data_IF_226180781556
#
_entry.id   IF_226180781556
#
_cell.length_a   1.000
_cell.length_b   1.000
_cell.length_c   1.000
_cell.angle_alpha   90.00
_cell.angle_beta   90.00
_cell.angle_gamma   90.00
#
_symmetry.space_group_name_H-M   'P 1'
#
loop_
_entity.id
_entity.type
_entity.pdbx_description
1 polymer ?
#
# COMPACT_ATOMS: atom_id res chain seq x y z
N UNK A 1 -19.95 25.66 66.58
CA UNK A 1 -20.62 26.28 65.48
C UNK A 1 -20.08 25.64 64.23
N UNK A 2 -20.67 25.07 63.61
CA UNK A 2 -20.24 24.28 62.51
C UNK A 2 -21.27 24.31 61.37
N UNK A 3 -19.92 25.04 60.27
CA UNK A 3 -20.57 25.56 58.62
C UNK A 3 -20.58 24.34 58.20
N UNK A 4 -22.05 23.72 57.24
CA UNK A 4 -22.58 22.77 56.44
C UNK A 4 -21.77 23.15 55.30
N UNK A 5 -21.20 22.02 54.78
CA UNK A 5 -20.22 21.69 53.51
C UNK A 5 -21.66 21.59 52.45
N UNK A 6 -20.68 22.89 51.41
CA UNK A 6 -21.27 22.89 49.89
C UNK A 6 -20.98 21.75 48.81
N UNK A 7 -22.50 21.19 47.93
CA UNK A 7 -21.91 20.29 47.28
C UNK A 7 -21.39 20.79 46.34
N UNK A 8 -20.50 19.88 45.80
CA UNK A 8 -19.53 19.84 44.37
C UNK A 8 -20.14 19.89 43.26
N UNK A 9 -20.30 21.17 42.55
CA UNK A 9 -21.00 20.67 41.18
C UNK A 9 -20.43 19.68 40.37
N UNK A 10 -20.43 19.00 39.86
CA UNK A 10 -19.92 18.28 38.81
C UNK A 10 -19.87 19.29 37.32
N UNK A 11 -18.92 19.50 36.81
CA UNK A 11 -18.46 19.56 35.42
C UNK A 11 -19.00 19.55 34.61
N UNK A 12 -19.24 20.02 33.90
CA UNK A 12 -20.18 19.44 32.56
C UNK A 12 -19.59 19.16 31.59
N UNK A 13 -17.73 18.76 31.50
CA UNK A 13 -17.21 17.76 30.47
C UNK A 13 -16.44 16.79 31.08
N UNK A 14 -17.05 15.58 30.85
CA UNK A 14 -17.25 14.43 30.51
C UNK A 14 -16.91 14.35 28.77
N UNK A 15 -15.84 13.65 28.81
CA UNK A 15 -15.94 13.20 27.09
C UNK A 15 -16.69 12.32 26.60
N UNK A 16 -17.42 12.42 25.44
CA UNK A 16 -18.21 11.70 24.55
C UNK A 16 -17.77 9.92 24.63
N UNK A 17 -18.35 9.08 24.63
CA UNK A 17 -17.67 7.76 24.52
C UNK A 17 -17.59 7.80 22.83
N UNK A 18 -16.48 7.12 22.60
CA UNK A 18 -15.71 6.81 21.61
C UNK A 18 -16.40 6.58 20.73
N UNK A 19 -17.23 5.93 20.20
CA UNK A 19 -18.09 5.42 18.57
C UNK A 19 -18.89 6.61 18.86
N UNK A 20 -19.45 7.77 19.36
CA UNK A 20 -19.53 8.92 18.23
C UNK A 20 -18.65 9.94 18.35
N UNK A 21 -17.44 10.37 18.94
CA UNK A 21 -16.44 10.93 18.66
C UNK A 21 -15.80 10.29 16.95
N UNK A 22 -16.00 9.49 16.49
CA UNK A 22 -15.28 9.22 15.45
C UNK A 22 -16.09 9.22 14.27
N UNK A 23 -17.89 9.28 14.67
CA UNK A 23 -19.08 9.76 13.48
C UNK A 23 -19.11 11.04 13.57
N UNK A 24 -18.17 11.83 14.35
CA UNK A 24 -18.48 13.53 14.08
C UNK A 24 -17.10 13.63 13.32
N UNK A 25 -15.40 13.25 13.46
CA UNK A 25 -14.80 13.68 12.79
C UNK A 25 -15.09 13.05 11.71
N UNK A 26 -15.30 12.02 11.07
CA UNK A 26 -15.96 11.49 9.76
C UNK A 26 -16.63 11.81 8.78
N UNK A 27 -17.21 12.71 9.31
CA UNK A 27 -19.20 13.60 8.90
C UNK A 27 -18.05 15.02 8.50
N UNK A 28 -17.68 15.71 9.14
CA UNK A 28 -16.71 17.13 8.89
C UNK A 28 -16.02 16.83 8.13
N UNK A 29 -15.04 15.30 7.40
CA UNK A 29 -14.45 15.24 6.39
C UNK A 29 -14.61 15.12 4.77
N UNK A 30 -16.13 14.64 4.93
CA UNK A 30 -17.04 14.13 3.93
C UNK A 30 -16.76 12.62 3.32
N UNK A 31 -15.84 11.91 4.46
CA UNK A 31 -15.50 10.99 3.69
C UNK A 31 -16.41 9.72 4.38
N UNK A 32 -17.07 9.08 2.98
CA UNK A 32 -18.39 8.16 3.14
C UNK A 32 -17.30 6.67 3.58
N UNK A 33 -18.16 5.74 4.61
CA UNK A 33 -18.01 4.48 5.13
C UNK A 33 -19.27 3.56 4.61
N UNK A 34 -18.57 2.19 3.81
CA UNK A 34 -19.16 1.01 2.88
C UNK A 34 -19.53 0.21 4.39
N UNK A 35 -20.11 -0.41 4.59
CA UNK A 35 -20.73 -1.99 5.07
C UNK A 35 -20.73 -3.02 3.72
N UNK A 36 -19.60 -3.93 4.33
CA UNK A 36 -19.12 -4.81 3.44
C UNK A 36 -18.97 -6.21 4.32
N UNK A 37 -19.77 -7.69 4.40
CA UNK A 37 -19.86 -8.25 5.06
C UNK A 37 -19.17 -8.43 6.85
N UNK A 38 -20.25 -7.09 7.13
CA UNK A 38 -20.21 -7.42 8.57
C UNK A 38 -18.75 -5.92 9.65
N UNK A 39 -18.34 -5.90 8.43
CA UNK A 39 -16.76 -4.55 8.36
C UNK A 39 -17.33 -3.47 7.66
N UNK A 40 -16.85 -2.33 8.11
CA UNK A 40 -17.14 -1.01 7.82
C UNK A 40 -15.76 -0.49 6.95
N UNK A 41 -15.72 -0.19 5.87
CA UNK A 41 -14.89 -0.25 5.11
C UNK A 41 -14.95 1.49 5.18
N UNK A 42 -13.59 2.15 4.75
CA UNK A 42 -13.86 3.52 4.41
C UNK A 42 -12.34 3.88 3.34
N UNK A 43 -12.35 4.27 2.73
CA UNK A 43 -11.42 4.44 1.51
C UNK A 43 -10.56 5.97 1.87
N UNK A 44 -9.52 6.39 2.40
CA UNK A 44 -8.53 7.38 1.99
C UNK A 44 -7.95 7.69 1.23
N UNK A 45 -7.80 8.67 0.86
CA UNK A 45 -6.94 9.58 -0.62
C UNK A 45 -5.74 10.09 0.35
N UNK A 46 -4.88 9.98 -0.23
CA UNK A 46 -3.43 10.46 -0.03
C UNK A 46 -3.24 10.70 1.77
N UNK A 47 -1.77 11.25 1.89
CA UNK A 47 -1.72 11.71 3.31
C UNK A 47 -2.78 12.66 4.23
N UNK A 48 -3.63 13.65 3.03
CA UNK A 48 -4.58 14.45 3.62
C UNK A 48 -5.38 13.96 4.88
N UNK A 49 -6.11 12.55 4.24
CA UNK A 49 -7.35 12.15 4.71
C UNK A 49 -6.49 10.99 5.56
N UNK A 50 -5.69 10.11 4.92
CA UNK A 50 -5.01 8.61 6.07
C UNK A 50 -4.35 9.50 7.34
N UNK A 51 -3.43 10.50 7.60
CA UNK A 51 -2.91 11.04 8.59
C UNK A 51 -3.69 11.58 9.65
N UNK A 52 -4.58 12.11 9.96
CA UNK A 52 -5.44 12.41 10.80
C UNK A 52 -6.30 11.10 11.59
N UNK A 53 -7.03 10.52 10.49
CA UNK A 53 -7.61 9.53 10.62
C UNK A 53 -6.91 8.67 11.61
N UNK A 54 -5.36 8.20 10.88
CA UNK A 54 -4.60 7.42 11.70
C UNK A 54 -3.87 7.52 13.33
N UNK A 55 -3.56 8.75 12.99
CA UNK A 55 -3.52 9.80 14.73
C UNK A 55 -4.51 9.40 15.87
N UNK A 56 -5.68 9.78 15.03
CA UNK A 56 -7.24 9.90 16.03
C UNK A 56 -6.93 8.55 16.28
N UNK A 57 -6.94 7.51 15.48
CA UNK A 57 -7.23 5.91 15.52
C UNK A 57 -5.83 5.20 17.28
N UNK A 58 -4.86 6.25 16.75
CA UNK A 58 -3.87 5.40 17.88
C UNK A 58 -4.08 6.17 19.17
N UNK A 59 -4.81 7.55 19.08
CA UNK A 59 -5.30 8.02 20.22
C UNK A 59 -6.49 7.42 20.89
N UNK A 60 -7.08 6.83 19.89
CA UNK A 60 -8.46 5.81 20.70
C UNK A 60 -7.78 4.72 21.20
N UNK A 61 -6.79 4.06 20.49
CA UNK A 61 -6.37 2.24 20.90
C UNK A 61 -6.26 2.42 22.47
N UNK A 62 -6.46 1.45 23.24
CA UNK A 62 -6.02 0.73 24.36
C UNK A 62 -5.61 -0.11 25.26
N UNK A 63 -5.10 -0.94 24.36
CA UNK A 63 -4.59 -2.23 24.67
C UNK A 63 -3.68 -2.35 23.18
N UNK A 64 -3.42 -2.47 22.12
CA UNK A 64 -2.55 -2.74 21.78
C UNK A 64 -2.56 -2.00 20.20
N UNK A 65 -0.75 -1.85 19.69
CA UNK A 65 -0.64 -1.28 18.25
C UNK A 65 0.08 -2.01 17.63
N UNK A 66 -0.32 -2.45 16.61
CA UNK A 66 1.13 -2.93 15.42
C UNK A 66 1.14 -2.19 14.18
N UNK A 67 2.51 -1.84 13.85
CA UNK A 67 2.91 -0.66 12.64
C UNK A 67 3.49 -1.49 11.43
N UNK A 68 3.71 -1.79 10.78
CA UNK A 68 4.39 -2.40 9.66
C UNK A 68 4.50 -1.11 8.49
N UNK A 69 5.52 -0.60 8.27
CA UNK A 69 5.79 0.28 7.02
C UNK A 69 7.02 0.06 6.48
N UNK A 70 7.05 0.40 4.99
CA UNK A 70 8.45 0.44 3.98
C UNK A 70 9.13 1.53 4.66
N UNK A 71 8.31 2.88 4.37
CA UNK A 71 9.58 3.78 4.77
C UNK A 71 8.73 4.53 6.17
N UNK A 72 9.57 4.50 7.00
CA UNK A 72 8.72 5.74 8.11
C UNK A 72 10.14 6.93 8.25
N UNK A 73 9.70 8.18 7.46
CA UNK A 73 10.74 9.23 7.19
C UNK A 73 10.87 9.80 8.35
N UNK A 74 11.61 10.51 8.77
CA UNK A 74 12.00 11.49 9.69
C UNK A 74 11.60 13.02 9.41
N UNK A 75 10.50 13.28 9.25
CA UNK A 75 9.84 14.54 8.53
C UNK A 75 8.54 14.92 9.40
N UNK A 76 8.19 16.08 9.31
CA UNK A 76 6.73 16.60 9.82
C UNK A 76 5.62 15.60 9.85
N UNK A 77 5.26 14.67 8.93
CA UNK A 77 4.46 13.53 8.89
C UNK A 77 4.89 12.52 10.17
N UNK A 78 6.02 12.09 9.78
CA UNK A 78 6.77 10.93 11.05
C UNK A 78 6.83 11.41 12.05
N UNK A 79 7.22 12.57 12.01
CA UNK A 79 6.65 13.37 13.62
C UNK A 79 5.59 13.64 14.26
N UNK A 80 4.48 13.57 13.18
CA UNK A 80 3.24 13.85 14.19
C UNK A 80 2.89 11.93 14.46
N UNK A 81 3.04 11.20 13.71
CA UNK A 81 2.63 9.65 13.89
C UNK A 81 3.72 9.43 14.82
N UNK A 82 5.19 9.45 15.33
CA UNK A 82 6.10 8.82 16.08
C UNK A 82 5.61 9.43 16.92
N UNK A 83 4.84 10.88 17.62
CA UNK A 83 4.59 11.67 19.01
C UNK A 83 2.97 10.68 19.17
N UNK A 84 2.06 10.48 18.03
CA UNK A 84 0.77 9.94 18.62
C UNK A 84 1.32 8.43 19.39
N UNK A 85 2.11 7.80 18.91
CA UNK A 85 2.48 6.33 18.79
C UNK A 85 3.31 6.60 20.59
N UNK A 86 3.87 7.44 20.59
CA UNK A 86 4.57 7.20 22.11
C UNK A 86 3.59 7.75 23.05
N UNK A 87 2.28 9.02 22.76
CA UNK A 87 1.46 8.71 23.98
C UNK A 87 0.74 7.84 23.85
N UNK A 88 0.70 7.20 22.29
CA UNK A 88 0.11 5.64 23.19
C UNK A 88 0.44 5.06 23.97
N UNK A 89 1.63 4.48 23.83
CA UNK A 89 2.74 3.61 24.45
C UNK A 89 2.88 4.25 26.19
N UNK A 90 2.67 5.71 27.00
CA UNK A 90 2.78 6.50 27.71
C UNK A 90 0.71 6.31 28.59
N UNK A 91 0.13 5.78 27.62
CA UNK A 91 -1.17 4.97 28.15
C UNK A 91 -1.08 3.97 28.85
N UNK A 92 -0.07 2.67 28.30
CA UNK A 92 -0.02 1.54 28.96
C UNK A 92 -0.44 0.63 27.43
N UNK A 93 -0.66 1.41 26.14
CA UNK A 93 -1.30 -0.03 25.15
C UNK A 93 0.54 -0.36 24.41
N UNK A 94 0.44 -1.48 24.28
CA UNK A 94 1.55 -2.13 24.07
C UNK A 94 1.69 -1.99 22.58
N UNK A 95 2.88 -1.01 22.10
CA UNK A 95 2.35 -0.43 20.92
C UNK A 95 4.38 -0.89 20.28
N UNK A 96 3.85 -1.85 18.85
CA UNK A 96 5.08 -2.55 18.16
C UNK A 96 5.17 -1.89 16.68
N UNK A 97 6.68 -1.49 16.35
CA UNK A 97 6.61 -0.87 14.69
C UNK A 97 7.66 -1.44 14.22
N UNK A 98 7.73 -2.38 13.14
CA UNK A 98 8.51 -2.45 11.73
C UNK A 98 8.33 -2.27 11.18
N UNK A 99 9.78 -1.65 10.72
CA UNK A 99 10.12 -0.65 9.44
C UNK A 99 11.03 -1.68 8.59
N UNK A 100 11.05 -1.59 7.64
CA UNK A 100 11.80 -2.01 6.91
C UNK A 100 13.21 -1.41 6.81
N UNK A 101 14.46 -2.28 6.72
CA UNK A 101 15.59 -1.54 6.66
C UNK A 101 16.32 -1.08 5.74
N UNK A 102 15.88 -1.16 4.40
CA UNK A 102 16.77 -0.17 3.29
C UNK A 102 15.57 0.97 2.87
N UNK A 103 13.74 0.58 3.02
CA UNK A 103 12.98 2.40 3.20
C UNK A 103 12.87 3.36 3.75
N UNK A 104 13.31 2.85 4.95
CA UNK A 104 14.20 3.35 6.47
C UNK A 104 15.43 3.25 6.59
N UNK A 105 16.08 3.61 5.52
CA UNK A 105 17.31 3.36 5.92
C UNK A 105 17.82 4.02 6.65
N UNK A 106 17.36 6.17 6.23
CA UNK A 106 17.09 7.40 6.67
C UNK A 106 16.96 7.59 8.32
N UNK A 107 15.88 6.47 8.76
CA UNK A 107 15.60 6.74 10.21
C UNK A 107 16.80 7.00 10.98
N UNK A 108 16.46 8.33 11.60
CA UNK A 108 17.70 8.42 12.61
C UNK A 108 17.47 7.87 14.24
N UNK A 109 19.02 7.50 14.32
CA UNK A 109 18.60 6.60 15.71
C UNK A 109 18.47 7.08 16.83
N UNK A 110 18.25 8.61 17.00
CA UNK A 110 17.66 9.02 18.14
C UNK A 110 16.55 8.96 18.51
N UNK A 111 15.67 9.33 17.02
CA UNK A 111 14.52 8.99 16.96
C UNK A 111 13.70 7.25 17.44
N UNK A 112 14.49 6.46 17.19
CA UNK A 112 14.58 4.99 17.64
C UNK A 112 14.77 5.46 19.12
N UNK A 113 15.65 5.63 19.75
CA UNK A 113 15.76 5.55 21.08
C UNK A 113 14.63 6.68 21.87
N UNK A 114 13.95 7.52 21.46
CA UNK A 114 12.97 8.18 21.95
C UNK A 114 11.77 7.53 21.79
N UNK A 115 11.55 6.75 20.95
CA UNK A 115 10.43 5.71 20.98
C UNK A 115 10.20 4.45 21.93
N UNK A 116 11.85 3.89 21.58
CA UNK A 116 12.08 3.00 23.17
C UNK A 116 11.79 3.42 24.32
N UNK A 117 12.37 5.08 24.82
CA UNK A 117 11.89 5.11 25.89
C UNK A 117 10.74 5.35 26.60
N UNK A 118 10.03 5.69 25.42
CA UNK A 118 8.58 6.02 25.82
C UNK A 118 7.75 4.85 26.19
N UNK A 119 8.69 3.61 25.31
CA UNK A 119 7.93 2.15 26.05
C UNK A 119 7.57 1.44 24.43
N UNK A 120 8.24 1.70 23.37
CA UNK A 120 7.56 1.43 21.58
C UNK A 120 8.29 0.11 21.29
N UNK A 121 8.27 -0.92 21.04
CA UNK A 121 8.92 -1.81 20.46
C UNK A 121 9.10 -1.88 19.48
N UNK A 122 10.55 -1.39 19.11
CA UNK A 122 10.72 -0.82 17.09
C UNK A 122 11.84 -2.58 16.85
N UNK A 123 11.40 -2.84 15.87
CA UNK A 123 12.02 -4.04 15.12
C UNK A 123 12.46 -3.43 13.99
N UNK A 124 13.25 -4.12 13.37
CA UNK A 124 14.29 -3.65 11.63
C UNK A 124 13.37 -5.35 10.68
N UNK A 125 12.79 -4.95 10.08
CA UNK A 125 12.90 -6.02 8.75
C UNK A 125 14.39 -6.00 7.59
N UNK A 126 15.22 -6.60 8.37
CA UNK A 126 16.01 -6.99 7.14
C UNK A 126 17.26 -5.33 7.43
N UNK A 127 17.85 -4.89 8.72
CA UNK A 127 18.42 -3.47 8.36
C UNK A 127 19.65 -3.30 7.68
N UNK A 128 20.09 -4.97 7.68
CA UNK A 128 21.89 -4.83 7.17
C UNK A 128 21.91 -5.55 5.77
N UNK A 129 22.12 -4.17 5.07
CA UNK A 129 22.68 -4.58 3.83
C UNK A 129 24.89 -4.08 3.82
N UNK A 130 25.64 -5.10 4.25
CA UNK A 130 26.94 -5.29 3.99
C UNK A 130 26.93 -5.22 2.54
N UNK A 131 28.12 -3.97 1.85
CA UNK A 131 28.11 -4.56 0.76
C UNK A 131 29.16 -5.72 0.58
N UNK A 132 29.78 -6.68 1.41
CA UNK A 132 30.62 -7.01 1.51
C UNK A 132 30.48 -9.01 1.75
N UNK A 133 29.12 -9.00 1.92
CA UNK A 133 27.84 -9.78 2.14
C UNK A 133 27.16 -10.45 0.60
N UNK A 134 27.72 -9.86 -0.13
CA UNK A 134 26.79 -9.74 -1.42
C UNK A 134 27.26 -11.48 -1.95
N UNK A 135 27.93 -12.06 -1.84
CA UNK A 135 28.03 -13.54 -3.25
C UNK A 135 27.17 -14.78 -2.16
N UNK A 136 26.91 -15.02 -0.82
CA UNK A 136 26.13 -16.31 -0.45
C UNK A 136 24.70 -16.14 0.10
N UNK A 137 23.96 -14.99 -0.38
CA UNK A 137 22.95 -14.69 -0.22
C UNK A 137 21.68 -13.96 -0.48
N UNK A 138 22.54 -13.16 -1.63
CA UNK A 138 21.68 -12.11 -2.89
C UNK A 138 20.38 -12.11 -2.49
N UNK A 139 19.95 -13.20 -3.23
CA UNK A 139 18.05 -13.22 -3.22
C UNK A 139 17.42 -13.24 -1.79
N UNK A 140 18.26 -13.49 -0.58
CA UNK A 140 17.37 -13.17 0.03
C UNK A 140 17.17 -11.61 0.77
N UNK A 141 18.34 -10.78 0.63
CA UNK A 141 18.80 -9.49 0.59
C UNK A 141 17.52 -8.46 0.17
N UNK A 142 17.22 -9.04 -1.39
CA UNK A 142 16.52 -8.35 -2.22
C UNK A 142 14.83 -8.36 -1.61
N UNK A 143 14.49 -9.36 -0.51
CA UNK A 143 13.02 -9.42 -0.43
C UNK A 143 13.04 -8.67 0.90
N UNK A 144 11.65 -7.62 0.94
CA UNK A 144 11.70 -6.09 1.68
C UNK A 144 10.18 -6.31 1.88
N UNK A 145 10.26 -5.74 3.48
CA UNK A 145 8.74 -5.39 3.85
C UNK A 145 7.91 -4.28 3.23
N UNK A 146 7.38 -4.60 2.29
CA UNK A 146 6.33 -3.21 1.39
C UNK A 146 5.36 -2.77 1.67
N UNK A 147 4.77 -3.93 2.69
CA UNK A 147 3.37 -3.91 2.72
C UNK A 147 3.20 -2.75 4.07
N UNK A 148 2.02 -1.81 4.01
CA UNK A 148 1.81 -0.33 5.05
C UNK A 148 0.68 -0.97 5.75
N UNK A 149 0.62 -1.53 6.61
CA UNK A 149 -0.57 -2.27 7.43
C UNK A 149 -0.77 -1.64 8.98
N UNK A 150 -1.61 -0.75 9.72
CA UNK A 150 -1.14 -1.10 10.93
C UNK A 150 -2.63 -1.41 11.21
N UNK A 151 -2.64 -2.32 12.79
CA UNK A 151 -3.82 -2.81 13.28
C UNK A 151 -3.79 -2.08 14.97
N UNK A 152 -4.92 -2.05 15.57
CA UNK A 152 -5.00 -1.13 16.44
C UNK A 152 -6.16 -2.21 17.35
N UNK A 153 -5.89 -2.23 18.31
CA UNK A 153 -6.98 -3.39 19.54
C UNK A 153 -7.18 -4.49 18.67
N UNK A 154 -7.09 -4.82 17.35
CA UNK A 154 -7.29 -6.10 16.59
C UNK A 154 -9.10 -5.75 16.29
N UNK A 155 -9.23 -4.78 15.84
CA UNK A 155 -10.61 -4.42 15.55
C UNK A 155 -10.53 -2.95 14.44
N UNK A 156 -9.82 -2.37 14.61
CA UNK A 156 -9.82 -1.59 13.61
C UNK A 156 -8.10 -1.78 12.18
N UNK A 157 -8.29 -1.76 11.46
CA UNK A 157 -6.50 -1.85 10.24
C UNK A 157 -6.76 -0.81 9.43
N UNK A 158 -5.97 -0.55 9.09
CA UNK A 158 -5.45 0.02 7.83
C UNK A 158 -4.53 -0.43 6.93
N UNK A 159 -5.08 -0.66 5.66
CA UNK A 159 -3.90 -1.40 4.18
C UNK A 159 -4.33 -0.58 3.72
N UNK A 160 -2.81 -0.41 2.70
CA UNK A 160 -2.68 0.36 1.58
C UNK A 160 -1.36 0.70 0.69
N UNK A 161 -1.48 1.79 0.18
CA UNK A 161 0.03 2.23 -0.50
C UNK A 161 0.81 3.16 0.57
N UNK A 162 0.13 3.93 1.34
CA UNK A 162 0.69 5.05 1.67
C UNK A 162 1.96 4.81 3.36
N UNK A 163 2.90 5.19 2.72
CA UNK A 163 3.83 5.15 4.00
C UNK A 163 3.94 6.43 4.55
N UNK A 164 4.46 6.13 5.80
CA UNK A 164 5.02 7.31 6.86
C UNK A 164 5.66 8.28 6.13
N UNK A 165 5.47 9.42 5.47
CA UNK A 165 6.47 10.17 4.83
C UNK A 165 5.68 11.46 4.69
N UNK A 166 5.80 12.96 4.24
CA UNK A 166 5.34 14.15 4.36
C UNK A 166 5.39 13.94 2.68
N UNK A 167 4.43 14.19 2.21
CA UNK A 167 3.87 14.57 0.66
C UNK A 167 4.63 15.47 0.32
N UNK A 168 4.77 16.81 0.71
CA UNK A 168 5.20 18.62 0.58
C UNK A 168 6.91 18.12 -0.04
N UNK A 169 7.54 17.81 1.05
CA UNK A 169 8.72 17.68 1.19
C UNK A 169 9.97 16.95 0.08
N UNK A 170 9.30 15.59 -0.22
CA UNK A 170 9.98 14.82 -1.30
C UNK A 170 9.16 14.65 -2.88
N UNK A 171 8.68 15.61 -2.68
CA UNK A 171 8.00 15.66 -3.89
C UNK A 171 8.40 16.27 -5.10
N UNK A 172 9.96 17.02 -4.80
CA UNK A 172 10.93 17.75 -5.47
C UNK A 172 10.33 18.66 -6.34
N UNK A 173 9.15 19.37 -5.50
CA UNK A 173 8.76 20.78 -6.04
C UNK A 173 7.62 20.35 -6.36
N UNK A 174 6.46 19.34 -6.40
CA UNK A 174 5.38 19.17 -6.89
C UNK A 174 4.66 19.81 -6.42
N UNK A 175 4.02 20.53 -7.29
CA UNK A 175 2.44 21.14 -6.65
C UNK A 175 1.39 20.41 -6.00
N UNK A 176 1.13 19.59 -5.87
CA UNK A 176 0.59 18.35 -4.98
C UNK A 176 0.72 17.28 -4.14
N UNK A 177 0.04 16.69 -2.89
CA UNK A 177 0.72 15.94 -2.68
C UNK A 177 0.95 13.95 -3.52
N UNK A 178 1.89 13.32 -3.57
CA UNK A 178 1.61 12.06 -3.96
C UNK A 178 0.25 11.33 -3.74
N UNK A 179 -0.40 11.22 -5.19
CA UNK A 179 -1.91 10.13 -5.26
C UNK A 179 -1.18 8.77 -5.03
N UNK A 180 -1.97 8.38 -4.00
CA UNK A 180 -2.13 7.23 -2.51
C UNK A 180 -3.32 6.48 -1.95
N UNK A 181 -4.14 5.71 -1.95
CA UNK A 181 -4.96 5.28 -1.11
C UNK A 181 -4.47 4.05 0.00
N UNK A 182 -5.23 4.42 0.66
CA UNK A 182 -5.41 3.22 1.90
C UNK A 182 -6.75 3.08 2.48
N UNK A 183 -7.05 2.20 2.64
CA UNK A 183 -8.32 1.49 3.41
C UNK A 183 -8.37 1.35 5.04
N UNK A 184 -9.53 2.31 5.49
CA UNK A 184 -9.50 1.91 7.20
C UNK A 184 -10.72 0.85 7.14
N UNK A 185 -10.40 -0.04 8.14
CA UNK A 185 -11.34 -1.36 8.26
C UNK A 185 -11.50 -1.53 9.80
N UNK A 186 -12.99 -1.43 9.93
CA UNK A 186 -13.38 -2.10 11.50
C UNK A 186 -14.13 -3.09 11.18
N UNK A 187 -13.43 -3.77 12.09
CA UNK A 187 -14.26 -5.66 12.27
C UNK A 187 -13.85 -6.65 11.82
N UNK A 188 -14.26 -7.73 11.84
CA UNK A 188 -13.03 -8.91 11.62
C UNK A 188 -12.36 -9.25 10.80
N UNK A 189 -11.83 -8.20 10.09
CA UNK A 189 -10.93 -8.72 8.88
C UNK A 189 -9.71 -8.16 9.48
N UNK A 190 -9.81 -7.12 10.66
CA UNK A 190 -8.99 -6.62 11.36
C UNK A 190 -8.11 -7.46 12.15
N UNK A 191 -8.65 -8.60 12.63
CA UNK A 191 -8.27 -9.63 13.68
C UNK A 191 -7.59 -10.10 12.53
N UNK A 192 -7.93 -10.73 11.40
CA UNK A 192 -7.24 -11.53 10.43
C UNK A 192 -5.77 -11.20 9.90
N UNK A 193 -5.53 -9.72 9.91
CA UNK A 193 -4.01 -8.87 9.70
C UNK A 193 -3.55 -8.66 10.54
N UNK A 194 -4.50 -8.73 11.70
CA UNK A 194 -3.37 -8.85 13.22
C UNK A 194 -2.66 -10.39 13.26
N UNK A 195 -3.51 -11.60 12.99
CA UNK A 195 -2.88 -12.48 13.12
C UNK A 195 -1.85 -12.74 12.28
N UNK A 196 -1.13 -12.02 11.15
CA UNK A 196 -0.41 -12.37 10.24
C UNK A 196 0.63 -11.07 10.58
N UNK A 197 0.73 -9.91 11.18
CA UNK A 197 1.21 -9.35 11.48
C UNK A 197 2.34 -9.70 12.58
N UNK A 198 1.15 -10.52 13.88
CA UNK A 198 1.63 -11.43 14.87
C UNK A 198 2.61 -12.12 14.45
N UNK A 199 2.49 -13.25 13.71
CA UNK A 199 3.25 -14.18 13.34
C UNK A 199 4.38 -13.38 12.83
N UNK A 200 4.83 -12.58 11.82
CA UNK A 200 5.55 -11.95 11.13
C UNK A 200 6.55 -11.28 12.38
N UNK A 201 5.93 -10.84 13.60
CA UNK A 201 6.57 -10.15 14.51
C UNK A 201 7.22 -11.09 15.40
N UNK A 202 7.24 -12.12 15.50
CA UNK A 202 7.39 -13.27 16.17
C UNK A 202 8.75 -14.02 15.59
N UNK A 203 8.27 -14.31 13.93
CA UNK A 203 9.27 -14.85 13.09
C UNK A 203 10.81 -13.58 13.58
N UNK A 204 10.48 -12.47 13.28
CA UNK A 204 11.60 -11.40 12.97
C UNK A 204 12.43 -11.32 14.69
N UNK A 205 11.96 -11.95 15.89
CA UNK A 205 12.31 -11.51 17.00
C UNK A 205 12.99 -13.16 16.97
N UNK A 206 12.61 -14.22 16.87
CA UNK A 206 13.19 -15.16 16.79
C UNK A 206 14.56 -15.61 15.75
N UNK A 207 14.71 -14.86 14.54
CA UNK A 207 15.55 -14.80 13.49
C UNK A 207 16.60 -14.03 14.53
N UNK A 208 16.74 -13.05 14.84
CA UNK A 208 17.84 -11.84 15.82
C UNK A 208 18.52 -12.97 17.06
N UNK A 209 17.65 -14.64 17.47
CA UNK A 209 18.35 -15.29 18.06
C UNK A 209 18.93 -16.31 17.85
N UNK A 210 18.28 -16.54 16.72
CA UNK A 210 19.13 -17.89 16.21
C UNK A 210 18.92 -18.40 14.34
N UNK A 211 19.46 -17.72 13.77
CA UNK A 211 19.16 -17.58 12.35
C UNK A 211 19.19 -18.61 11.50
N UNK A 212 18.93 -19.66 11.45
CA UNK A 212 18.99 -20.56 10.24
C UNK A 212 17.16 -21.20 10.21
N UNK A 213 16.28 -21.42 11.54
CA UNK A 213 15.16 -22.23 10.97
C UNK A 213 13.53 -21.00 10.79
N UNK A 214 13.74 -20.06 10.64
CA UNK A 214 12.63 -19.32 10.72
C UNK A 214 11.86 -18.96 9.71
N UNK A 215 12.46 -19.45 8.17
CA UNK A 215 11.26 -19.19 6.92
C UNK A 215 10.96 -20.30 7.13
N UNK A 216 10.35 -21.59 7.63
CA UNK A 216 9.35 -22.65 8.04
C UNK A 216 8.01 -22.37 8.71
N UNK A 217 8.64 -21.74 9.69
CA UNK A 217 7.86 -21.20 10.57
C UNK A 217 6.71 -19.92 9.98
N UNK A 218 7.35 -18.99 9.58
CA UNK A 218 6.76 -17.89 9.00
C UNK A 218 5.88 -18.81 7.60
N UNK A 219 6.13 -19.88 7.18
CA UNK A 219 5.19 -20.38 6.00
C UNK A 219 3.78 -20.28 6.41
N UNK A 220 3.14 -20.65 6.92
CA UNK A 220 1.84 -21.05 7.73
C UNK A 220 1.08 -19.72 8.21
N UNK A 221 1.45 -18.70 7.86
CA UNK A 221 0.76 -17.44 8.61
C UNK A 221 -0.38 -16.43 7.17
N UNK A 222 -0.22 -17.21 6.01
CA UNK A 222 -1.27 -16.63 5.52
C UNK A 222 -2.56 -17.48 4.62
N UNK A 223 -3.50 -16.96 5.20
CA UNK A 223 -4.73 -17.47 4.97
C UNK A 223 -5.28 -16.32 4.56
N UNK A 224 -6.01 -16.63 3.38
CA UNK A 224 -7.06 -15.87 2.68
C UNK A 224 -8.12 -15.58 3.66
N UNK A 225 -8.59 -14.39 4.13
CA UNK A 225 -10.33 -13.84 4.30
C UNK A 225 -10.85 -14.73 3.69
N UNK A 226 -11.70 -15.82 4.51
CA UNK A 226 -13.03 -16.34 4.51
C UNK A 226 -14.23 -15.84 3.64
N UNK A 227 -14.05 -14.15 3.99
CA UNK A 227 -15.48 -13.41 3.71
C UNK A 227 -15.90 -13.59 2.34
N UNK A 228 -17.03 -13.38 2.07
CA UNK A 228 -17.80 -13.43 0.46
C UNK A 228 -17.04 -12.52 -0.57
N UNK A 229 -17.23 -11.52 0.05
CA UNK A 229 -17.14 -10.01 -0.62
C UNK A 229 -15.96 -8.97 0.06
N UNK A 230 -14.90 -9.79 1.26
CA UNK A 230 -13.63 -8.88 0.98
C UNK A 230 -12.59 -10.15 1.51
N UNK A 231 -11.43 -9.97 0.47
CA UNK A 231 -10.08 -10.42 0.42
C UNK A 231 -9.23 -10.42 0.71
N UNK A 232 -8.52 -10.26 1.83
CA UNK A 232 -7.02 -10.12 2.62
C UNK A 232 -5.89 -10.86 1.73
N UNK A 233 -5.44 -9.89 0.55
CA UNK A 233 -4.21 -10.56 -0.29
C UNK A 233 -2.56 -10.47 0.82
N UNK A 234 -2.42 -11.19 1.34
CA UNK A 234 -0.67 -11.22 1.91
C UNK A 234 0.11 -11.82 1.53
N UNK A 235 0.88 -11.63 0.66
CA UNK A 235 1.62 -11.92 -0.34
C UNK A 235 2.94 -11.99 1.07
N UNK A 236 3.65 -13.66 1.09
CA UNK A 236 4.88 -13.64 1.22
C UNK A 236 5.70 -14.52 -0.08
N UNK A 237 6.90 -14.45 0.57
CA UNK A 237 7.80 -14.51 -0.92
C UNK A 237 8.00 -16.36 -1.10
N UNK A 238 7.06 -17.08 -0.98
CA UNK A 238 7.11 -18.54 -1.17
C UNK A 238 5.90 -19.53 -1.47
N UNK A 239 4.70 -19.19 -0.87
CA UNK A 239 3.71 -19.64 -0.85
C UNK A 239 2.59 -18.97 -1.74
N UNK A 240 2.45 -17.92 -1.40
CA UNK A 240 1.48 -16.88 -2.10
C UNK A 240 1.70 -15.85 -2.94
N UNK A 241 2.50 -16.44 -3.79
CA UNK A 241 3.24 -15.41 -4.99
C UNK A 241 2.79 -15.03 -5.62
N UNK A 242 2.01 -15.84 -6.21
CA UNK A 242 0.78 -14.97 -7.36
C UNK A 242 -0.86 -14.46 -7.04
N UNK A 243 -1.01 -14.55 -5.78
CA UNK A 243 -2.83 -14.30 -5.57
C UNK A 243 -2.93 -13.09 -5.73
N UNK A 244 -2.06 -12.09 -5.88
CA UNK A 244 -2.65 -10.96 -5.92
C UNK A 244 -2.58 -10.54 -7.46
N UNK A 245 -1.85 -11.51 -8.06
CA UNK A 245 -1.44 -11.43 -10.04
C UNK A 245 -2.94 -12.20 -10.46
N UNK A 246 -3.13 -13.93 -9.65
CA UNK A 246 -4.20 -14.26 -10.21
C UNK A 246 -5.54 -13.74 -9.73
N UNK A 247 -5.88 -12.88 -8.30
CA UNK A 247 -7.12 -11.90 -8.50
C UNK A 247 -7.12 -11.31 -9.43
N UNK A 248 -6.26 -10.62 -10.21
CA UNK A 248 -6.13 -9.50 -11.30
C UNK A 248 -6.65 -10.32 -12.08
N UNK A 249 -5.94 -11.39 -13.05
CA UNK A 249 -6.10 -12.39 -13.93
C UNK A 249 -7.57 -12.23 -14.29
N UNK A 250 -8.15 -13.32 -12.69
CA UNK A 250 -9.42 -13.56 -13.23
C UNK A 250 -10.49 -12.69 -13.16
N UNK A 251 -10.59 -11.50 -12.60
CA UNK A 251 -11.71 -10.73 -12.21
C UNK A 251 -11.16 -9.86 -13.81
N UNK A 252 -10.07 -9.22 -14.57
CA UNK A 252 -10.03 -8.59 -15.77
C UNK A 252 -10.39 -10.04 -17.07
N UNK A 253 -10.01 -11.03 -16.91
CA UNK A 253 -10.55 -12.15 -17.85
C UNK A 253 -12.30 -11.74 -17.70
N UNK A 254 -12.83 -12.05 -16.75
CA UNK A 254 -14.37 -12.15 -16.79
C UNK A 254 -15.25 -10.44 -16.64
N UNK A 255 -14.16 -9.78 -16.25
CA UNK A 255 -14.54 -8.48 -16.97
C UNK A 255 -15.54 -8.09 -18.61
N UNK A 256 -16.64 -7.38 -18.07
CA UNK A 256 -17.60 -7.46 -19.45
C UNK A 256 -17.62 -5.99 -19.61
N UNK A 257 -17.31 -4.95 -18.99
CA UNK A 257 -17.96 -3.16 -19.07
C UNK A 257 -16.35 -2.73 -18.72
N UNK A 258 -15.76 -2.56 -17.79
CA UNK A 258 -14.64 -1.64 -17.77
C UNK A 258 -13.76 -2.11 -16.94
N UNK A 259 -12.69 -2.32 -17.00
CA UNK A 259 -11.49 -2.50 -16.18
C UNK A 259 -10.59 -0.67 -16.01
N UNK A 260 -10.06 -0.33 -14.76
CA UNK A 260 -9.64 0.64 -14.36
C UNK A 260 -8.41 0.79 -13.58
N UNK A 261 -7.46 1.22 -14.40
CA UNK A 261 -5.97 0.44 -13.03
C UNK A 261 -5.11 1.49 -12.96
N UNK A 262 -4.62 1.97 -11.83
CA UNK A 262 -3.97 2.84 -11.16
C UNK A 262 -2.54 2.60 -10.76
N UNK A 263 -1.59 2.64 -11.10
CA UNK A 263 -0.25 1.56 -10.61
C UNK A 263 0.82 2.67 -10.59
N UNK A 264 1.58 2.39 -9.78
CA UNK A 264 2.77 3.47 -9.77
C UNK A 264 3.79 3.33 -10.99
N UNK A 265 4.27 1.50 -10.31
CA UNK A 265 5.33 0.69 -11.44
C UNK A 265 4.52 -0.34 -11.88
N UNK A 266 4.18 -0.10 -13.36
CA UNK A 266 3.45 -0.93 -14.34
C UNK A 266 4.32 -1.71 -15.61
N UNK A 267 4.66 -2.63 -15.34
CA UNK A 267 5.86 -3.62 -16.24
C UNK A 267 5.46 -4.71 -16.02
N UNK A 268 3.77 -5.47 -16.46
CA UNK A 268 3.27 -6.58 -16.27
C UNK A 268 3.78 -7.59 -17.16
N UNK A 269 4.07 -9.09 -16.77
CA UNK A 269 4.25 -10.10 -17.50
C UNK A 269 3.20 -10.36 -19.07
N UNK A 270 3.96 -11.06 -19.42
CA UNK A 270 3.22 -11.66 -20.62
C UNK A 270 1.62 -12.17 -20.88
N UNK A 271 1.57 -12.93 -19.46
CA UNK A 271 -0.07 -12.98 -19.29
C UNK A 271 -0.69 -12.41 -18.81
N UNK A 272 -0.30 -11.30 -18.31
CA UNK A 272 -1.43 -10.14 -17.44
C UNK A 272 -1.46 -9.49 -18.58
N UNK A 273 -0.41 -8.78 -19.46
CA UNK A 273 -0.64 -7.97 -20.72
C UNK A 273 -1.48 -8.91 -22.02
N UNK A 274 -1.60 -10.30 -22.27
CA UNK A 274 -2.67 -10.30 -22.89
C UNK A 274 -3.95 -11.01 -22.67
N UNK A 275 -4.24 -10.48 -21.15
CA UNK A 275 -5.13 -10.76 -20.33
C UNK A 275 -5.89 -9.32 -20.39
N UNK A 276 -5.45 -8.57 -20.37
CA UNK A 276 -5.87 -6.90 -20.65
C UNK A 276 -6.34 -6.99 -21.93
N UNK A 277 -5.40 -6.93 -23.21
CA UNK A 277 -5.51 -6.91 -24.51
C UNK A 277 -6.58 -7.93 -24.81
N UNK A 278 -7.03 -9.30 -24.52
CA UNK A 278 -8.18 -9.75 -24.48
C UNK A 278 -8.96 -9.03 -23.93
N UNK A 279 -9.48 -8.42 -23.05
CA UNK A 279 -10.26 -8.17 -22.13
C UNK A 279 -11.09 -6.56 -23.33
N UNK A 280 -9.88 -6.09 -23.58
CA UNK A 280 -10.14 -4.44 -24.44
C UNK A 280 -10.67 -5.54 -25.78
N UNK A 281 -10.54 -6.69 -26.24
CA UNK A 281 -10.45 -7.34 -28.00
C UNK A 281 -12.39 -7.69 -27.13
N UNK A 282 -12.93 -8.10 -26.47
CA UNK A 282 -13.81 -8.68 -26.11
C UNK A 282 -15.16 -7.01 -26.02
N UNK A 283 -14.36 -5.71 -26.30
CA UNK A 283 -14.84 -4.67 -26.43
C UNK A 283 -15.05 -3.96 -24.49
N UNK A 284 -14.00 -4.78 -23.87
CA UNK A 284 -13.92 -3.43 -22.08
C UNK A 284 -13.48 -2.62 -22.41
N UNK A 285 -13.83 -1.78 -21.99
CA UNK A 285 -13.19 -0.14 -21.59
C UNK A 285 -11.76 -0.48 -20.79
N UNK A 286 -11.10 -0.60 -21.13
CA UNK A 286 -9.44 -0.56 -20.36
C UNK A 286 -8.86 0.40 -20.04
N UNK A 287 -8.90 1.20 -18.85
CA UNK A 287 -8.15 2.17 -18.99
C UNK A 287 -6.93 2.08 -17.71
N UNK A 288 -5.87 2.84 -18.05
CA UNK A 288 -4.56 2.47 -17.49
C UNK A 288 -4.12 4.05 -16.79
N UNK A 289 -4.07 4.63 -15.55
CA UNK A 289 -3.48 5.63 -15.04
C UNK A 289 -2.03 5.35 -14.42
N UNK A 290 -1.23 5.76 -14.90
CA UNK A 290 0.35 5.55 -14.98
C UNK A 290 1.19 6.71 -14.16
N UNK A 291 2.18 6.64 -14.00
CA UNK A 291 3.08 7.39 -13.56
C UNK A 291 3.65 8.39 -14.36
N UNK A 292 3.56 9.62 -15.00
CA UNK A 292 4.00 10.09 -15.72
C UNK A 292 5.34 11.19 -15.41
N UNK A 293 5.46 11.36 -14.12
CA UNK A 293 7.11 11.99 -13.83
C UNK A 293 7.76 10.64 -13.31
N UNK A 294 9.09 10.60 -13.79
CA UNK A 294 10.37 9.81 -13.51
C UNK A 294 10.31 9.65 -12.14
N UNK A 295 9.76 9.10 -11.22
CA UNK A 295 10.61 9.10 -10.02
C UNK A 295 12.12 7.47 -10.33
N UNK A 296 11.98 6.57 -10.72
CA UNK A 296 12.93 5.91 -11.58
C UNK A 296 12.89 5.74 -12.96
N UNK A 297 14.13 6.77 -13.48
CA UNK A 297 14.15 7.05 -15.27
C UNK A 297 13.84 5.63 -15.62
N UNK A 298 14.64 4.30 -15.30
CA UNK A 298 14.89 3.01 -16.21
C UNK A 298 13.65 2.29 -16.11
N UNK A 299 12.76 2.42 -15.21
CA UNK A 299 11.52 1.46 -15.12
C UNK A 299 10.58 2.46 -15.44
N UNK A 300 10.80 3.72 -16.11
CA UNK A 300 9.42 4.81 -16.41
C UNK A 300 9.59 4.28 -18.34
N UNK A 301 10.88 4.40 -18.57
CA UNK A 301 11.04 4.03 -20.22
C UNK A 301 11.36 2.66 -20.38
N UNK A 302 11.45 1.56 -19.61
CA UNK A 302 10.84 0.17 -19.45
C UNK A 302 9.15 -0.12 -19.89
N UNK A 303 8.77 0.52 -18.88
CA UNK A 303 7.01 0.98 -19.03
C UNK A 303 6.62 1.47 -20.50
N UNK A 304 7.35 2.88 -20.84
CA UNK A 304 6.62 3.21 -21.99
C UNK A 304 7.19 1.95 -23.33
N UNK A 305 8.11 1.02 -23.12
CA UNK A 305 8.11 -0.09 -24.15
C UNK A 305 6.71 -0.88 -24.48
N UNK A 306 6.33 -0.38 -23.42
CA UNK A 306 4.53 -1.36 -23.27
C UNK A 306 3.47 -0.77 -24.17
N UNK A 307 3.53 0.62 -24.49
CA UNK A 307 2.64 2.00 -24.70
C UNK A 307 2.35 1.06 -25.67
N UNK A 308 2.84 1.15 -27.23
CA UNK A 308 2.80 1.00 -28.41
C UNK A 308 1.63 -0.29 -28.67
N UNK A 309 2.08 -1.54 -28.14
CA UNK A 309 1.41 -2.67 -28.15
C UNK A 309 -0.29 -2.38 -27.23
N UNK A 310 -0.32 -2.09 -26.37
CA UNK A 310 -1.26 -1.67 -25.75
C UNK A 310 -2.65 -0.52 -25.99
N UNK A 311 -1.68 0.39 -26.49
CA UNK A 311 -2.74 1.74 -27.28
C UNK A 311 -2.88 1.21 -28.56
N UNK A 312 -2.49 -0.25 -29.37
CA UNK A 312 -3.27 -0.83 -30.36
C UNK A 312 -3.85 -1.54 -30.29
N UNK A 313 -4.05 -2.27 -28.68
CA UNK A 313 -5.47 -2.90 -28.66
C UNK A 313 -6.42 -2.38 -28.04
N UNK A 314 -6.34 -1.05 -28.20
CA UNK A 314 -7.81 0.03 -27.86
C UNK A 314 -7.53 0.35 -26.30
N UNK A 315 -6.46 -0.22 -25.56
CA UNK A 315 -6.56 0.62 -24.06
C UNK A 315 -5.72 1.91 -24.33
N UNK A 316 -6.92 2.45 -23.21
CA UNK A 316 -6.92 3.96 -22.71
C UNK A 316 -5.33 4.03 -21.68
N UNK A 317 -4.58 4.98 -21.97
CA UNK A 317 -3.43 4.98 -21.35
C UNK A 317 -3.34 6.74 -20.99
N UNK A 318 -3.04 6.61 -19.51
CA UNK A 318 -3.52 7.91 -18.77
C UNK A 318 -2.02 8.44 -17.79
N UNK A 319 -1.23 9.40 -18.08
CA UNK A 319 -0.39 10.10 -17.28
C UNK A 319 -0.52 10.77 -16.25
N UNK A 320 -0.44 10.53 -15.01
CA UNK A 320 -0.39 11.43 -13.68
C UNK A 320 0.48 12.69 -14.22
N UNK A 321 0.39 13.63 -13.83
CA UNK A 321 1.51 15.00 -13.61
C UNK A 321 1.37 15.74 -13.13
N UNK A 322 0.69 15.91 -11.80
CA UNK A 322 0.87 17.24 -11.15
C UNK A 322 1.59 16.52 -9.85
N UNK A 323 1.62 15.69 -9.53
CA UNK A 323 2.86 14.92 -8.91
C UNK A 323 3.28 14.04 -9.02
N UNK A 324 3.68 12.88 -8.05
CA UNK A 324 3.75 11.54 -8.37
C UNK A 324 2.62 10.06 -8.13
N UNK A 325 2.56 9.74 -8.80
CA UNK A 325 1.02 8.70 -8.77
C UNK A 325 2.01 7.71 -8.22
N UNK A 326 2.02 6.86 -7.02
CA UNK A 326 2.22 6.36 -5.74
C UNK A 326 1.08 5.09 -5.76
N UNK A 327 -0.19 5.04 -6.43
CA UNK A 327 -1.65 4.56 -6.46
C UNK A 327 -1.11 3.02 -6.89
N UNK A 328 -1.93 1.68 -6.03
CA UNK A 328 -1.72 0.53 -7.19
C UNK A 328 -3.33 0.18 -6.40
N UNK A 329 -4.09 0.16 -7.51
CA UNK A 329 -5.48 -0.19 -6.68
C UNK A 329 -6.29 -0.63 -8.60
N UNK A 330 -7.07 -1.14 -8.52
CA UNK A 330 -7.87 -1.42 -9.80
C UNK A 330 -9.42 -1.38 -9.30
N UNK A 331 -10.07 -1.02 -10.39
CA UNK A 331 -11.58 -0.98 -9.83
C UNK A 331 -12.18 -2.14 -11.43
N UNK A 332 -12.92 -2.93 -11.26
CA UNK A 332 -13.51 -3.67 -12.40
C UNK A 332 -15.04 -3.80 -12.23
N UNK A 333 -15.77 -3.80 -13.73
CA UNK A 333 -16.93 -3.42 -13.70
C UNK A 333 -17.75 -2.38 -12.53
N UNK A 334 -16.80 -1.58 -11.90
CA UNK A 334 -17.81 -1.13 -11.14
C UNK A 334 -18.41 -1.61 -9.88
N UNK A 335 -18.09 -2.61 -9.28
CA UNK A 335 -18.32 -3.95 -8.59
C UNK A 335 -16.67 -4.32 -7.91
N UNK A 336 -16.47 -4.52 -8.08
CA UNK A 336 -14.99 -5.19 -7.89
C UNK A 336 -13.96 -4.10 -7.44
N UNK A 337 -13.36 -3.96 -6.29
CA UNK A 337 -12.09 -3.24 -6.41
C UNK A 337 -11.06 -3.88 -5.40
N UNK A 338 -9.67 -3.14 -5.44
CA UNK A 338 -8.76 -3.60 -4.82
C UNK A 338 -7.78 -2.49 -4.32
N UNK A 339 -7.56 -1.89 -3.20
CA UNK A 339 -6.50 -1.15 -2.50
C UNK A 339 -5.19 -1.87 -1.91
N UNK A 340 -4.01 -1.69 -2.29
CA UNK A 340 -3.20 -2.11 -1.56
C UNK A 340 -1.84 -1.66 -2.10
N UNK A 341 -0.50 -2.41 -1.51
CA UNK A 341 0.77 -1.77 -1.63
C UNK A 341 1.99 -2.57 -2.50
N UNK A 342 1.20 -3.90 -3.61
CA UNK A 342 2.00 -4.44 -4.74
C UNK A 342 1.60 -3.85 -5.98
N UNK A 343 2.67 -3.65 -6.72
CA UNK A 343 2.74 -2.39 -8.10
C UNK A 343 2.86 -3.77 -9.02
N UNK A 344 2.15 -3.32 -10.07
CA UNK A 344 1.63 -4.74 -11.30
C UNK A 344 3.32 -4.58 -11.82
N UNK A 345 4.53 -5.16 -11.19
CA UNK A 345 6.06 -5.47 -11.78
C UNK A 345 6.49 -6.61 -10.99
N UNK A 346 7.21 -6.75 -11.87
CA UNK A 346 7.85 -8.35 -11.36
C UNK A 346 8.82 -8.08 -10.37
N UNK A 347 9.44 -7.05 -9.42
CA UNK A 347 10.50 -6.59 -8.32
C UNK A 347 9.26 -6.72 -7.30
N UNK A 348 7.96 -6.24 -7.06
CA UNK A 348 7.04 -6.25 -6.53
C UNK A 348 6.22 -7.53 -6.42
N UNK A 349 6.29 -7.85 -7.65
CA UNK A 349 5.68 -9.21 -7.90
C UNK A 349 6.49 -10.83 -6.94
N UNK A 350 7.72 -10.38 -6.78
CA UNK A 350 8.86 -11.43 -6.80
C UNK A 350 9.21 -11.17 -5.09
N UNK A 351 9.84 -10.30 -4.88
CA UNK A 351 10.61 -9.91 -3.68
C UNK A 351 10.12 -9.26 -2.63
N UNK A 352 8.81 -8.73 -2.82
CA UNK A 352 8.64 -7.89 -1.41
C UNK A 352 7.41 -8.84 -0.86
N UNK A 353 7.23 -8.46 0.43
CA UNK A 353 6.45 -8.88 1.26
C UNK A 353 5.03 -7.70 1.17
N UNK A 354 3.74 -7.87 0.73
CA UNK A 354 2.64 -7.25 0.30
C UNK A 354 1.87 -7.11 0.51
N UNK A 355 0.23 -6.34 0.87
CA UNK A 355 -0.79 -6.46 1.24
C UNK A 355 -1.36 -5.80 0.59
N UNK A 356 -2.80 -6.54 -0.19
CA UNK A 356 -3.81 -5.96 -0.70
C UNK A 356 -5.11 -6.16 -0.42
N UNK A 357 -6.04 -5.57 -0.07
CA UNK A 357 -7.60 -5.44 0.17
C UNK A 357 -8.02 -5.40 -0.97
N UNK A 358 -9.11 -6.75 -1.89
CA UNK A 358 -10.02 -6.15 -2.34
C UNK A 358 -11.27 -6.73 -1.87
N UNK A 359 -12.42 -5.85 -2.35
CA UNK A 359 -13.48 -5.69 -1.61
C UNK A 359 -14.28 -6.23 -3.07
N UNK A 360 -15.48 -6.68 -2.87
CA UNK A 360 -16.64 -6.83 -4.05
C UNK A 360 -17.97 -5.90 -3.63
N UNK A 361 -18.03 -4.74 -3.50
CA UNK A 361 -19.08 -3.62 -3.11
C UNK A 361 -19.01 -2.66 -4.15
N UNK A 362 -20.32 -2.73 -5.07
CA UNK A 362 -20.63 -1.44 -5.77
C UNK A 362 -20.42 0.08 -4.87
N UNK A 363 -20.92 0.32 -3.88
CA UNK A 363 -20.42 1.63 -3.34
C UNK A 363 -19.12 1.55 -3.23
N UNK A 364 -18.29 1.22 -2.19
CA UNK A 364 -16.83 1.34 -2.39
C UNK A 364 -16.26 1.22 -3.67
N UNK A 365 -16.65 0.03 -4.70
CA UNK A 365 -16.11 0.47 -6.33
C UNK A 365 -15.99 1.39 -6.98
N UNK A 366 -17.42 2.59 -6.96
CA UNK A 366 -17.92 3.56 -7.50
C UNK A 366 -17.01 4.96 -6.70
N UNK A 367 -16.99 4.33 -5.19
CA UNK A 367 -16.42 5.80 -4.61
C UNK A 367 -15.03 5.85 -4.98
N UNK A 368 -13.75 4.52 -5.25
CA UNK A 368 -12.60 4.50 -5.99
C UNK A 368 -12.81 4.97 -7.07
N UNK A 369 -13.62 4.43 -8.19
CA UNK A 369 -13.60 4.75 -9.27
C UNK A 369 -13.65 6.13 -10.02
N UNK A 370 -14.78 6.70 -9.20
CA UNK A 370 -14.94 8.24 -8.72
C UNK A 370 -13.53 8.93 -8.68
N UNK A 371 -12.68 8.86 -7.85
CA UNK A 371 -11.57 9.71 -7.41
C UNK A 371 -10.21 8.86 -8.49
N UNK A 372 -10.46 7.80 -9.01
CA UNK A 372 -9.62 7.64 -10.44
C UNK A 372 -10.30 8.74 -11.48
N UNK A 373 -11.22 8.93 -11.74
CA UNK A 373 -11.55 9.75 -13.45
C UNK A 373 -12.01 11.17 -12.63
N UNK A 374 -11.52 11.82 -11.36
CA UNK A 374 -11.21 12.67 -11.20
C UNK A 374 -10.08 13.05 -11.33
N UNK A 375 -8.98 12.05 -10.67
CA UNK A 375 -7.58 12.33 -11.14
C UNK A 375 -7.20 12.20 -12.99
N UNK A 376 -8.19 11.35 -13.46
CA UNK A 376 -7.32 11.50 -14.95
C UNK A 376 -8.15 12.68 -15.49
N UNK A 377 -9.49 13.20 -15.56
CA UNK A 377 -9.84 14.09 -15.98
C UNK A 377 -9.02 15.90 -15.69
N UNK A 378 -8.71 15.84 -14.63
CA UNK A 378 -8.16 17.21 -13.77
C UNK A 378 -6.01 16.92 -14.12
N UNK A 379 -5.66 15.83 -13.62
CA UNK A 379 -4.44 15.79 -13.63
C UNK A 379 -3.42 15.04 -14.52
N UNK A 380 -4.49 14.36 -15.09
CA UNK A 380 -3.76 13.24 -16.48
C UNK A 380 -3.78 13.85 -17.36
N UNK A 381 -2.62 13.34 -18.51
CA UNK A 381 -2.26 13.72 -19.81
C UNK A 381 -3.00 11.92 -20.26
N UNK A 382 -3.26 11.94 -21.51
CA UNK A 382 -3.93 11.00 -22.66
C UNK A 382 -2.85 10.81 -23.74
N UNK A 383 -2.41 9.27 -23.64
CA UNK A 383 -1.22 9.67 -24.13
C UNK A 383 -2.11 8.37 -25.59
N UNK A 384 -1.68 9.40 -26.93
CA UNK A 384 -2.61 8.64 -28.20
C UNK A 384 -1.47 7.95 -28.75
N UNK A 385 -1.92 7.22 -29.48
CA UNK A 385 -1.03 6.11 -30.72
C UNK A 385 -0.08 6.58 -31.75
N UNK A 386 -0.64 7.65 -32.23
CA UNK A 386 0.08 8.52 -33.09
C UNK A 386 0.73 9.18 -32.84
N UNK A 387 1.15 10.18 -31.46
CA UNK A 387 2.11 10.85 -30.80
C UNK A 387 3.06 9.87 -30.67
N UNK A 388 2.64 8.75 -30.05
CA UNK A 388 3.57 7.68 -29.73
C UNK A 388 4.72 7.07 -30.90
N UNK A 389 4.00 7.02 -32.42
CA UNK A 389 4.59 6.16 -33.34
C UNK A 389 5.89 7.46 -33.78
N UNK A 390 5.45 8.83 -33.72
CA UNK A 390 6.15 9.99 -34.48
C UNK A 390 7.50 9.91 -32.98
N UNK A 391 7.92 8.84 -32.19
CA UNK A 391 9.01 8.91 -31.53
C UNK A 391 10.28 9.06 -32.06
N UNK A 392 11.22 9.78 -32.18
CA UNK A 392 12.42 10.20 -32.73
C UNK A 392 13.06 8.35 -32.59
N UNK A 393 13.99 7.94 -33.44
CA UNK A 393 14.40 6.72 -33.47
C UNK A 393 15.73 6.38 -32.25
N UNK A 394 15.99 7.78 -31.53
CA UNK A 394 16.95 7.47 -30.58
C UNK A 394 16.30 8.02 -29.09
N UNK A 395 15.04 7.80 -28.72
CA UNK A 395 13.85 7.59 -27.85
C UNK A 395 13.15 6.20 -27.95
N UNK A 396 12.99 5.61 -29.00
CA UNK A 396 12.53 4.42 -29.29
C UNK A 396 13.52 3.49 -29.12
N UNK A 397 15.08 3.69 -29.24
CA UNK A 397 16.18 2.70 -28.70
C UNK A 397 16.46 2.94 -27.26
N UNK A 398 16.48 4.06 -26.72
CA UNK A 398 16.16 3.78 -25.44
C UNK A 398 15.16 3.40 -24.06
N UNK A 399 14.27 3.38 -25.03
CA UNK A 399 12.92 2.50 -24.69
C UNK A 399 13.06 1.28 -24.40
N UNK A 400 13.37 0.01 -25.76
CA UNK A 400 13.76 -0.52 -25.87
C UNK A 400 15.06 -1.47 -25.06
N UNK A 401 16.20 -0.48 -24.95
CA UNK A 401 17.19 -0.74 -24.22
C UNK A 401 17.22 -1.19 -22.95
N UNK A 402 15.87 0.22 -22.27
CA UNK A 402 15.62 0.20 -20.76
C UNK A 402 14.92 -1.15 -20.60
N UNK A 403 14.16 -1.82 -21.39
CA UNK A 403 13.08 -2.90 -20.97
C UNK A 403 13.93 -3.66 -21.42
N UNK A 404 14.52 -3.90 -22.36
CA UNK A 404 15.67 -5.12 -22.16
C UNK A 404 16.66 -5.51 -21.02
N UNK A 405 17.41 -4.08 -20.66
CA UNK A 405 18.28 -4.15 -19.35
C UNK A 405 17.32 -4.84 -18.37
N UNK A 406 15.83 -3.65 -17.56
CA UNK A 406 14.98 -4.56 -16.48
C UNK A 406 14.50 -5.84 -17.29
N UNK A 407 13.98 -6.52 -18.03
CA UNK A 407 13.94 -8.35 -18.35
C UNK A 407 15.48 -8.90 -17.79
N UNK A 408 16.49 -8.41 -18.29
CA UNK A 408 17.56 -8.96 -18.21
C UNK A 408 18.35 -8.92 -17.02
N UNK A 409 17.59 -8.22 -16.13
CA UNK A 409 17.75 -7.89 -14.67
C UNK A 409 16.98 -9.06 -13.98
N UNK A 410 15.34 -9.09 -14.33
CA UNK A 410 14.63 -9.56 -13.94
C UNK A 410 15.06 -11.32 -14.10
N UNK A 411 15.73 -11.81 -15.02
CA UNK A 411 16.32 -13.06 -15.42
C UNK A 411 16.88 -13.56 -14.73
N UNK A 412 17.83 -12.59 -14.02
CA UNK A 412 19.16 -12.92 -13.80
C UNK A 412 18.86 -13.47 -12.03
N UNK A 413 17.42 -12.54 -11.53
CA UNK A 413 16.96 -13.17 -10.19
C UNK A 413 16.18 -14.14 -10.08
N UNK A 414 16.31 -14.79 -11.47
CA UNK A 414 15.64 -16.21 -11.68
C UNK A 414 14.30 -16.70 -11.49
N UNK A 415 13.58 -15.57 -12.53
CA UNK A 415 12.15 -15.54 -13.31
C UNK A 415 12.29 -16.93 -13.93
N UNK A 416 11.24 -17.58 -13.60
CA UNK A 416 10.68 -18.68 -14.75
C UNK A 416 10.65 -18.02 -16.55
N UNK A 417 10.87 -18.99 -17.20
CA UNK A 417 11.32 -18.31 -18.51
C UNK A 417 9.50 -18.54 -18.86
N UNK A 418 8.37 -18.77 -18.00
CA UNK A 418 7.71 -18.97 -18.88
C UNK A 418 6.36 -17.73 -18.47
N UNK A 419 7.12 -17.03 -18.14
CA UNK A 419 6.19 -15.60 -17.35
C UNK A 419 6.83 -14.64 -17.47
N UNK A 420 7.76 -14.41 -18.82
CA UNK A 420 8.50 -13.46 -19.38
C UNK A 420 7.71 -13.13 -21.07
#
# INVERSE_FOLDING_TARGET
>A
MIEPDLPVSLSPNSPPPAGERDAVSLRESGVKAHQVDGNRLTLLQNGAQYFPQLCADIDAARSFIYLETYIFSADVTGSLVSLALQRAARRGVVVRVMMDGFGSADFPPHWQLEMQDAGINVQWFRREISPFTLRRNRRRRLRRLHRKLVVLDGEVAFVGGINIIDDATRNGGAAAPRFDFAVRVEGSVAGEIYAVMRRLWSAVLWSGARGKRIERFIMDASRRSALPNITVFLRDNLRYRRDIEHAYLKVIAEATREVVIANAYFLPGLIFRRTLMQAAGRGVRVVLLLQGRPEYRLLHYATHALYEELLEAGIEIYEYQISYLHAKVAVVDGVWATVGSSNIDPFSLLLAREANLAVQDTGFASELRGALFEAIEKDAQRIEAMHWKRLGFGARMLVRFSYALVRMMIGLIGYDKRDV
#
